data_IF_073944716451
#
_entry.id   IF_073944716451
#
_cell.length_a   1.000
_cell.length_b   1.000
_cell.length_c   1.000
_cell.angle_alpha   90.00
_cell.angle_beta   90.00
_cell.angle_gamma   90.00
#
_symmetry.space_group_name_H-M   'P 1'
#
loop_
_entity.id
_entity.type
_entity.pdbx_description
1 polymer ?
#
# COMPACT_ATOMS: atom_id res chain seq x y z
N UNK A 1 7.87 -11.91 -4.59
CA UNK A 1 7.90 -13.42 -3.86
C UNK A 1 8.15 -12.59 -2.34
N UNK A 2 6.64 -13.70 -1.77
CA UNK A 2 6.55 -13.41 -0.01
C UNK A 2 6.68 -14.59 0.15
N UNK A 3 7.86 -14.47 1.31
CA UNK A 3 8.21 -15.65 1.94
C UNK A 3 7.06 -16.16 3.12
N UNK A 4 6.89 -17.35 3.40
CA UNK A 4 5.75 -17.35 4.60
C UNK A 4 6.50 -16.46 5.56
N UNK A 5 5.60 -15.48 6.12
CA UNK A 5 6.27 -14.73 6.84
C UNK A 5 6.35 -14.68 8.07
N UNK A 6 7.79 -14.77 8.42
CA UNK A 6 8.30 -14.79 10.11
C UNK A 6 7.37 -13.86 10.72
N UNK A 7 6.50 -13.39 10.45
CA UNK A 7 5.31 -13.15 11.49
C UNK A 7 4.29 -13.96 11.79
N UNK A 8 4.38 -14.55 11.49
CA UNK A 8 3.32 -15.60 11.81
C UNK A 8 3.69 -16.43 12.68
N UNK A 9 5.45 -16.85 12.78
CA UNK A 9 5.81 -17.99 13.82
C UNK A 9 5.93 -16.40 14.73
N UNK A 10 6.16 -15.66 14.92
CA UNK A 10 6.21 -14.38 15.74
C UNK A 10 5.30 -13.92 16.73
N UNK A 11 4.26 -14.50 15.98
CA UNK A 11 3.05 -14.35 16.71
C UNK A 11 2.42 -15.65 17.42
N UNK A 12 2.75 -16.23 17.43
CA UNK A 12 2.76 -18.09 17.93
C UNK A 12 3.72 -17.95 18.56
N UNK A 13 5.28 -17.48 19.04
CA UNK A 13 6.55 -17.67 20.04
C UNK A 13 6.12 -17.01 20.75
N UNK A 14 5.29 -16.02 20.82
CA UNK A 14 5.34 -14.61 22.03
C UNK A 14 3.58 -14.92 22.78
N UNK A 15 2.86 -15.66 22.15
CA UNK A 15 1.84 -16.24 22.63
C UNK A 15 2.59 -17.47 23.86
N UNK A 16 2.94 -18.49 22.87
CA UNK A 16 3.91 -19.55 23.74
C UNK A 16 4.40 -18.77 25.06
N UNK A 17 5.22 -18.03 25.10
CA UNK A 17 5.63 -17.47 25.71
C UNK A 17 5.58 -16.12 26.65
N UNK A 18 4.21 -15.59 26.22
CA UNK A 18 3.34 -14.96 27.76
C UNK A 18 2.36 -15.78 28.16
N UNK A 19 1.79 -16.69 27.34
CA UNK A 19 0.69 -17.37 28.09
C UNK A 19 0.59 -19.27 27.95
N UNK A 20 2.11 -19.61 28.06
CA UNK A 20 2.40 -20.81 27.91
C UNK A 20 1.27 -21.75 26.99
N UNK A 21 0.54 -21.20 26.34
CA UNK A 21 -0.36 -21.42 24.97
C UNK A 21 -0.02 -22.52 23.73
N UNK A 22 -0.01 -23.83 23.83
CA UNK A 22 0.96 -24.39 22.84
C UNK A 22 -0.42 -24.39 21.46
N UNK A 23 -0.10 -23.89 20.72
CA UNK A 23 -0.67 -23.73 19.36
C UNK A 23 -0.54 -25.15 18.77
N UNK A 24 -1.40 -26.01 18.38
CA UNK A 24 -1.17 -27.49 17.70
C UNK A 24 -1.36 -27.33 16.52
N UNK A 25 0.33 -27.93 15.64
CA UNK A 25 0.90 -27.73 15.01
C UNK A 25 0.13 -28.11 14.01
N UNK A 26 -1.14 -29.20 13.78
CA UNK A 26 -1.86 -29.45 12.65
C UNK A 26 -2.84 -28.68 12.19
N UNK A 27 -3.01 -27.34 13.21
CA UNK A 27 -3.84 -25.88 12.98
C UNK A 27 -3.15 -25.48 12.19
N UNK A 28 -1.56 -24.75 12.41
CA UNK A 28 -0.46 -24.02 11.52
C UNK A 28 -0.20 -25.06 10.14
N UNK A 29 -0.64 -26.10 10.12
CA UNK A 29 -0.40 -26.56 8.99
C UNK A 29 -1.67 -26.41 7.98
N UNK A 30 -2.60 -26.62 8.66
CA UNK A 30 -4.08 -26.55 7.59
C UNK A 30 -4.02 -24.76 7.30
N UNK A 31 -3.42 -23.85 7.99
CA UNK A 31 -3.46 -22.20 7.66
C UNK A 31 -2.33 -22.21 6.69
N UNK A 32 -1.06 -22.84 6.39
CA UNK A 32 -0.35 -22.76 5.52
C UNK A 32 -0.40 -23.49 4.69
N UNK A 33 -1.33 -24.70 4.23
CA UNK A 33 -2.49 -25.02 3.40
C UNK A 33 -2.99 -24.01 2.38
N UNK A 34 -4.11 -23.40 2.85
CA UNK A 34 -5.22 -22.37 2.99
C UNK A 34 -4.16 -21.19 2.57
N UNK A 35 -3.36 -21.11 2.77
CA UNK A 35 -2.39 -19.82 2.18
C UNK A 35 -1.54 -19.84 1.19
N UNK A 36 -0.88 -21.31 0.55
CA UNK A 36 -0.05 -21.46 -0.16
C UNK A 36 -1.07 -21.92 -1.43
N UNK A 37 -2.49 -21.83 -1.21
CA UNK A 37 -3.22 -22.22 -1.96
C UNK A 37 -3.92 -20.81 -2.57
N UNK A 38 -4.19 -20.02 -1.64
CA UNK A 38 -4.12 -18.64 -2.29
C UNK A 38 -3.34 -17.81 -2.87
N UNK A 39 -2.09 -17.87 -2.53
CA UNK A 39 -0.76 -17.56 -3.07
C UNK A 39 -0.63 -17.38 -4.86
N UNK A 40 -1.33 -19.06 -4.96
CA UNK A 40 -1.16 -18.77 -6.12
C UNK A 40 -1.41 -18.06 -7.13
N UNK A 41 -2.58 -17.83 -6.93
CA UNK A 41 -3.40 -17.07 -7.45
C UNK A 41 -2.79 -15.23 -7.63
N UNK A 42 -2.03 -15.20 -6.66
CA UNK A 42 -1.32 -13.67 -6.70
C UNK A 42 -0.68 -13.83 -8.40
N UNK A 43 0.17 -14.80 -8.47
CA UNK A 43 0.47 -14.96 -10.05
C UNK A 43 -0.23 -14.54 -11.18
N UNK A 44 -1.66 -14.31 -10.88
CA UNK A 44 -2.67 -14.22 -12.65
C UNK A 44 -3.15 -12.86 -11.76
N UNK A 45 -2.54 -12.07 -10.66
CA UNK A 45 -3.49 -11.06 -10.20
C UNK A 45 -3.15 -9.82 -10.69
N UNK A 46 -3.52 -8.67 -11.66
CA UNK A 46 -3.49 -7.98 -12.47
C UNK A 46 -3.12 -6.14 -11.20
N UNK A 47 -2.36 -6.25 -10.83
CA UNK A 47 -1.51 -4.82 -10.76
C UNK A 47 -1.16 -3.70 -11.31
N UNK A 48 -1.23 -2.87 -11.16
CA UNK A 48 -0.70 -1.25 -11.97
C UNK A 48 0.80 -1.67 -11.29
N UNK A 49 1.14 -1.38 -13.16
CA UNK A 49 2.69 -1.26 -12.83
C UNK A 49 3.08 0.47 -12.41
N UNK A 50 4.50 0.56 -11.66
CA UNK A 50 5.17 2.03 -11.24
C UNK A 50 5.42 2.37 -12.09
N UNK A 51 4.97 3.80 -12.27
CA UNK A 51 5.22 4.74 -12.97
C UNK A 51 6.64 5.54 -13.45
N UNK A 52 7.63 4.69 -12.07
CA UNK A 52 9.02 5.29 -12.08
C UNK A 52 9.65 4.23 -11.96
N UNK A 53 10.95 4.27 -13.06
CA UNK A 53 11.77 3.18 -12.52
C UNK A 53 11.95 2.22 -10.89
N UNK A 54 11.43 1.52 -10.69
CA UNK A 54 11.70 0.99 -8.96
C UNK A 54 12.98 0.22 -9.35
N UNK A 55 14.00 0.23 -8.09
CA UNK A 55 14.70 -0.14 -7.78
C UNK A 55 14.84 -0.86 -7.15
N UNK A 56 15.22 -2.16 -6.80
CA UNK A 56 14.97 -3.34 -5.84
C UNK A 56 15.63 -2.80 -4.47
N UNK A 57 14.62 -2.23 -3.48
CA UNK A 57 14.89 -2.17 -2.36
C UNK A 57 14.23 -3.01 -1.25
N UNK A 58 15.03 -4.35 -1.15
CA UNK A 58 14.78 -5.02 0.10
C UNK A 58 14.87 -5.09 1.26
N UNK A 59 15.30 -3.51 1.69
CA UNK A 59 15.36 -3.36 2.95
C UNK A 59 14.07 -2.85 3.24
N UNK A 60 13.40 -2.08 2.40
CA UNK A 60 12.25 -1.10 2.50
C UNK A 60 11.18 -2.33 2.42
N UNK A 61 11.30 -3.18 1.63
CA UNK A 61 10.25 -4.99 1.67
C UNK A 61 10.17 -5.02 2.98
N UNK A 62 11.79 -5.74 3.70
CA UNK A 62 11.77 -6.29 4.85
C UNK A 62 11.48 -5.54 5.92
N UNK A 63 11.55 -4.15 6.02
CA UNK A 63 11.49 -3.78 7.51
C UNK A 63 9.81 -3.15 6.94
N UNK A 64 8.82 -3.44 5.94
CA UNK A 64 7.57 -3.22 6.04
C UNK A 64 7.21 -4.64 6.43
N UNK A 65 7.29 -5.61 5.81
CA UNK A 65 7.07 -6.79 6.32
C UNK A 65 7.49 -7.12 7.54
N UNK A 66 7.90 -7.05 8.36
CA UNK A 66 8.68 -6.85 10.07
C UNK A 66 7.23 -5.90 11.01
N UNK A 67 7.24 -4.48 10.72
CA UNK A 67 6.35 -4.22 11.31
C UNK A 67 5.01 -4.43 10.57
N UNK A 68 4.25 -4.78 9.74
CA UNK A 68 3.27 -5.31 9.35
C UNK A 68 2.76 -6.61 10.10
N UNK A 69 4.12 -7.11 10.00
CA UNK A 69 4.25 -8.65 10.97
C UNK A 69 3.82 -8.17 12.32
N UNK A 70 4.96 -7.13 13.16
CA UNK A 70 4.57 -7.64 14.71
C UNK A 70 3.05 -6.67 14.71
N UNK A 71 2.55 -5.96 14.05
CA UNK A 71 1.16 -5.39 14.25
C UNK A 71 0.34 -6.72 14.09
N UNK A 72 -0.13 -7.43 13.47
CA UNK A 72 -0.60 -8.67 12.93
C UNK A 72 -0.63 -9.84 14.41
N UNK A 73 0.89 -9.71 15.16
CA UNK A 73 1.40 -10.75 15.95
C UNK A 73 0.59 -10.05 17.38
N UNK A 74 0.58 -8.46 17.58
CA UNK A 74 0.19 -7.81 18.64
C UNK A 74 -1.59 -7.87 18.46
N UNK A 75 -1.83 -7.65 17.36
CA UNK A 75 -3.60 -7.83 17.50
C UNK A 75 -4.10 -9.16 17.93
N UNK A 76 -3.18 -10.49 17.63
CA UNK A 76 -3.33 -11.96 17.79
C UNK A 76 -3.08 -11.80 19.37
N UNK A 77 -2.56 -11.34 19.84
CA UNK A 77 -2.15 -11.01 21.13
C UNK A 77 -3.17 -10.50 22.04
N UNK A 78 -3.46 -9.26 21.73
CA UNK A 78 -4.54 -8.35 22.27
C UNK A 78 -6.23 -9.39 21.81
N UNK A 79 -6.68 -9.80 21.53
CA UNK A 79 -7.61 -10.72 21.27
C UNK A 79 -7.42 -11.96 21.94
N UNK A 80 -6.57 -12.71 22.04
CA UNK A 80 -6.29 -13.48 22.88
C UNK A 80 -6.24 -13.25 24.32
N UNK A 81 -5.96 -12.30 24.90
CA UNK A 81 -5.92 -11.22 26.35
C UNK A 81 -7.25 -10.66 26.18
N UNK A 82 -8.22 -10.53 25.15
CA UNK A 82 -9.36 -9.93 25.72
C UNK A 82 -10.63 -11.15 25.79
N UNK A 83 -10.32 -12.26 24.83
CA UNK A 83 -10.69 -13.81 25.21
C UNK A 83 -11.15 -14.38 26.61
N UNK A 84 -9.21 -14.58 27.04
CA UNK A 84 -9.05 -15.05 28.24
C UNK A 84 -9.15 -14.31 29.67
N UNK A 85 -8.85 -12.90 29.53
CA UNK A 85 -8.67 -12.31 30.92
C UNK A 85 -10.41 -10.74 31.03
N UNK A 86 -10.94 -11.14 30.17
CA UNK A 86 -11.86 -10.13 29.92
C UNK A 86 -13.39 -10.84 29.64
N UNK A 87 -14.87 -10.82 29.76
CA UNK A 87 -16.15 -11.28 28.87
C UNK A 87 -16.31 -10.17 28.25
N UNK A 88 -15.87 -9.13 27.46
CA UNK A 88 -16.33 -8.41 26.87
C UNK A 88 -17.12 -8.94 25.24
N UNK A 89 -16.81 -10.25 25.18
CA UNK A 89 -16.98 -10.21 23.74
C UNK A 89 -18.60 -11.46 24.27
N UNK A 90 -18.22 -11.88 25.44
CA UNK A 90 -20.13 -12.73 25.97
C UNK A 90 -20.96 -11.95 26.14
N UNK A 91 -20.45 -10.60 26.87
CA UNK A 91 -21.46 -9.18 27.31
C UNK A 91 -22.02 -8.57 25.87
N UNK A 92 -20.87 -8.06 25.55
CA UNK A 92 -21.58 -7.22 23.99
C UNK A 92 -22.58 -8.28 23.16
N UNK A 93 -22.16 -9.57 22.63
CA UNK A 93 -22.30 -10.00 21.67
C UNK A 93 -23.66 -11.39 21.87
N UNK A 94 -23.37 -11.82 23.54
CA UNK A 94 -24.73 -12.80 23.74
C UNK A 94 -23.64 -13.78 23.74
N UNK A 95 -22.78 -14.17 23.38
CA UNK A 95 -21.86 -15.72 22.94
C UNK A 95 -21.17 -16.33 24.01
N UNK A 96 -21.32 -17.54 24.07
CA UNK A 96 -20.81 -18.38 25.02
C UNK A 96 -19.48 -18.26 25.77
N UNK A 97 -19.41 -18.41 26.77
CA UNK A 97 -17.72 -17.96 27.34
C UNK A 97 -16.85 -19.27 27.35
N UNK A 98 -15.78 -19.05 26.67
CA UNK A 98 -15.16 -19.76 25.95
C UNK A 98 -13.34 -20.42 27.32
N UNK A 99 -13.73 -19.57 27.87
CA UNK A 99 -11.86 -19.10 28.67
C UNK A 99 -11.72 -20.55 29.33
N UNK A 100 -12.95 -21.48 29.65
CA UNK A 100 -12.70 -22.59 30.52
C UNK A 100 -12.17 -23.43 29.62
N UNK A 101 -12.25 -23.79 28.40
CA UNK A 101 -12.04 -24.73 27.29
C UNK A 101 -10.76 -24.35 25.95
N UNK A 102 -9.24 -24.88 26.64
CA UNK A 102 -8.32 -24.58 25.52
C UNK A 102 -8.67 -24.98 24.07
N UNK A 103 -9.48 -26.17 24.15
CA UNK A 103 -10.02 -26.69 22.62
C UNK A 103 -10.81 -25.45 21.52
N UNK A 104 -11.65 -24.84 22.60
CA UNK A 104 -12.77 -24.07 22.00
C UNK A 104 -11.31 -22.33 21.55
N UNK A 105 -10.79 -22.40 22.99
CA UNK A 105 -9.64 -20.71 22.47
C UNK A 105 -9.10 -20.98 21.44
N UNK A 106 -8.40 -22.32 20.62
CA UNK A 106 -7.93 -22.94 19.58
C UNK A 106 -8.49 -22.57 18.84
N UNK A 107 -9.68 -23.09 18.29
CA UNK A 107 -10.47 -22.65 17.42
C UNK A 107 -10.38 -21.67 17.02
N UNK A 108 -10.55 -20.32 18.14
CA UNK A 108 -10.96 -19.31 18.02
C UNK A 108 -9.99 -18.68 17.32
N UNK A 109 -8.64 -18.43 17.89
CA UNK A 109 -7.43 -18.23 17.65
C UNK A 109 -6.66 -18.59 16.32
N UNK A 110 -6.98 -19.81 15.82
CA UNK A 110 -6.88 -20.92 14.13
C UNK A 110 -8.10 -19.68 13.27
N UNK A 111 -9.03 -19.32 13.91
CA UNK A 111 -9.94 -18.98 12.80
C UNK A 111 -9.59 -17.41 11.89
N UNK A 112 -9.07 -16.62 13.69
CA UNK A 112 -8.56 -15.30 13.72
C UNK A 112 -7.17 -15.00 12.89
N UNK A 113 -6.38 -16.10 13.04
CA UNK A 113 -5.17 -16.05 12.47
C UNK A 113 -5.07 -15.96 11.08
N UNK A 114 -6.06 -16.78 10.64
CA UNK A 114 -6.15 -17.69 9.38
C UNK A 114 -7.15 -16.60 8.39
N UNK A 115 -8.13 -15.41 8.92
CA UNK A 115 -8.71 -14.67 7.62
C UNK A 115 -7.53 -13.56 8.22
N UNK A 116 -6.66 -13.13 9.08
CA UNK A 116 -5.92 -11.73 9.36
C UNK A 116 -4.60 -12.30 8.35
N UNK A 117 -4.15 -13.11 8.59
CA UNK A 117 -2.98 -14.12 7.58
C UNK A 117 -3.26 -13.67 5.71
N UNK A 118 -4.61 -13.98 5.60
CA UNK A 118 -5.12 -13.95 4.34
C UNK A 118 -5.53 -12.79 3.59
N UNK A 119 -5.87 -11.81 4.40
CA UNK A 119 -6.50 -10.45 4.28
C UNK A 119 -5.02 -9.70 4.46
N UNK A 120 -3.79 -10.23 5.15
CA UNK A 120 -2.42 -9.45 4.83
C UNK A 120 -2.32 -9.15 2.94
N UNK A 121 -2.94 -10.37 2.40
CA UNK A 121 -2.32 -10.61 0.80
C UNK A 121 -3.08 -9.07 0.07
N UNK A 122 -3.96 -8.75 0.43
CA UNK A 122 -4.59 -7.60 -0.05
C UNK A 122 -3.84 -6.41 0.40
N UNK A 123 -3.62 -6.04 1.65
CA UNK A 123 -2.79 -5.13 1.97
C UNK A 123 -1.13 -4.86 1.12
N UNK A 124 -1.00 -5.91 1.28
CA UNK A 124 0.98 -6.09 0.76
C UNK A 124 0.57 -5.63 -0.78
N UNK A 125 -0.16 -6.24 -1.74
CA UNK A 125 -0.49 -6.19 -2.88
C UNK A 125 -1.11 -4.80 -3.20
N UNK A 126 -1.37 -4.11 -2.36
CA UNK A 126 -2.15 -2.62 -2.85
C UNK A 126 -1.05 -1.59 -2.48
N UNK A 127 -0.80 -0.96 -3.59
CA UNK A 127 0.25 0.49 -3.20
C UNK A 127 -0.45 1.54 -2.69
N UNK A 128 -1.62 1.47 -3.48
CA UNK A 128 -2.83 2.74 -2.26
C UNK A 128 -3.52 1.89 -1.46
N UNK A 129 -4.78 2.62 -1.04
CA UNK A 129 -5.94 1.99 0.28
C UNK A 129 -6.24 0.64 -0.48
N UNK A 130 -6.10 -0.25 0.41
CA UNK A 130 -6.14 -1.92 -0.02
C UNK A 130 -7.54 -2.15 -1.22
N UNK A 131 -8.98 -1.02 -0.30
CA UNK A 131 -10.35 -1.01 -0.59
C UNK A 131 -10.32 -0.30 -2.18
N UNK A 132 -9.67 0.39 -2.42
CA UNK A 132 -9.61 1.66 -3.83
C UNK A 132 -9.39 0.74 -4.88
N UNK A 133 -8.41 -0.25 -4.62
CA UNK A 133 -7.59 -0.76 -5.49
C UNK A 133 -8.27 -2.39 -5.64
N UNK A 134 -9.09 -2.62 -6.45
CA UNK A 134 -9.66 -3.87 -6.69
C UNK A 134 -8.92 -4.81 -6.77
N UNK A 135 -8.98 -6.17 -5.97
CA UNK A 135 -8.48 -7.06 -6.19
C UNK A 135 -9.09 -7.91 -7.42
N UNK A 136 -7.56 -8.72 -8.44
CA UNK A 136 -8.38 -9.61 -9.26
C UNK A 136 -9.87 -10.47 -8.89
N UNK A 137 -10.95 -10.83 -9.42
CA UNK A 137 -11.65 -11.82 -9.09
C UNK A 137 -11.36 -12.37 -8.60
N UNK A 138 -10.24 -13.62 -9.22
CA UNK A 138 -9.97 -15.02 -8.68
C UNK A 138 -9.20 -14.82 -7.33
N UNK A 139 -8.71 -14.04 -7.12
CA UNK A 139 -8.06 -13.48 -5.64
C UNK A 139 -8.51 -13.73 -4.39
N UNK A 140 -10.36 -12.65 -4.70
CA UNK A 140 -11.40 -12.30 -3.96
C UNK A 140 -11.74 -14.28 -4.38
N UNK A 141 -12.19 -14.61 -4.92
CA UNK A 141 -13.10 -16.07 -5.10
C UNK A 141 -11.75 -16.64 -3.95
N UNK A 142 -11.02 -17.00 -4.17
CA UNK A 142 -9.54 -17.50 -3.78
C UNK A 142 -9.79 -17.41 -2.05
N UNK A 143 -9.90 -16.40 -1.45
CA UNK A 143 -9.94 -16.10 -0.28
C UNK A 143 -10.92 -16.30 0.34
N UNK A 144 -12.27 -16.06 -0.28
CA UNK A 144 -13.83 -16.89 0.03
C UNK A 144 -13.84 -17.78 0.37
N UNK A 145 -13.63 -18.71 -0.66
CA UNK A 145 -13.17 -20.19 -0.77
C UNK A 145 -12.64 -20.71 0.53
N UNK A 146 -11.02 -20.12 1.01
CA UNK A 146 -10.34 -20.35 1.74
C UNK A 146 -10.57 -20.39 2.74
N UNK A 147 -11.45 -19.12 3.40
CA UNK A 147 -11.97 -18.59 4.47
C UNK A 147 -13.42 -19.14 4.75
N UNK A 148 -13.99 -19.67 4.19
CA UNK A 148 -15.32 -20.82 4.05
C UNK A 148 -14.64 -22.18 4.29
N UNK A 149 -14.09 -22.58 4.19
CA UNK A 149 -13.22 -23.78 4.49
C UNK A 149 -12.89 -23.70 5.77
N UNK A 150 -12.13 -22.66 6.33
CA UNK A 150 -11.46 -21.92 7.74
C UNK A 150 -12.75 -21.90 8.77
N UNK A 151 -13.59 -21.14 8.62
CA UNK A 151 -14.71 -21.16 9.50
C UNK A 151 -15.55 -22.14 9.52
N UNK A 152 -15.54 -23.36 8.49
CA UNK A 152 -16.48 -24.11 8.92
C UNK A 152 -15.48 -25.19 9.41
N UNK A 153 -14.35 -25.48 9.54
CA UNK A 153 -13.23 -25.91 10.35
C UNK A 153 -13.21 -25.37 12.01
N UNK A 154 -13.50 -24.18 11.93
CA UNK A 154 -13.55 -23.60 13.11
C UNK A 154 -14.58 -23.54 13.86
N UNK A 155 -15.91 -23.85 13.27
CA UNK A 155 -17.26 -23.96 13.59
C UNK A 155 -17.60 -25.97 14.05
N UNK A 156 -17.09 -26.61 13.02
CA UNK A 156 -18.03 -27.86 12.97
C UNK A 156 -16.49 -29.09 13.86
N UNK A 157 -15.21 -28.73 13.75
CA UNK A 157 -13.96 -29.22 13.54
C UNK A 157 -14.28 -29.91 15.51
N UNK A 158 -13.99 -31.26 15.62
CA UNK A 158 -13.68 -31.62 16.74
C UNK A 158 -12.89 -32.91 16.81
N UNK A 159 -11.88 -32.00 16.93
CA UNK A 159 -10.53 -33.49 16.87
C UNK A 159 -9.95 -33.33 17.74
N UNK A 160 -9.84 -34.34 18.45
CA UNK A 160 -8.97 -34.27 19.88
C UNK A 160 -7.35 -34.28 19.79
N UNK A 161 -6.75 -35.07 18.46
CA UNK A 161 -5.45 -34.57 18.21
C UNK A 161 -5.24 -33.34 17.76
N UNK A 162 -5.98 -32.73 17.46
CA UNK A 162 -5.55 -31.40 16.69
C UNK A 162 -5.83 -30.10 17.83
N UNK A 163 -5.74 -30.64 18.87
CA UNK A 163 -6.57 -29.77 19.84
C UNK A 163 -8.06 -28.72 19.98
N UNK A 164 -8.32 -29.23 18.86
CA UNK A 164 -9.54 -28.27 18.42
C UNK A 164 -10.90 -28.83 18.65
N UNK A 165 -12.18 -27.98 18.71
CA UNK A 165 -13.65 -28.23 19.18
C UNK A 165 -14.40 -26.76 18.86
N UNK A 166 -15.38 -27.59 17.88
CA UNK A 166 -16.04 -26.52 17.12
C UNK A 166 -16.92 -25.59 18.39
N UNK A 167 -16.60 -24.41 17.95
CA UNK A 167 -16.78 -23.15 19.17
C UNK A 167 -18.19 -22.75 18.48
N UNK A 168 -18.52 -22.93 17.19
CA UNK A 168 -19.92 -22.70 16.83
C UNK A 168 -20.66 -20.99 15.99
N UNK A 169 -21.36 -20.47 15.51
CA UNK A 169 -21.88 -19.79 14.51
C UNK A 169 -21.46 -18.11 14.95
N UNK A 170 -21.87 -18.14 16.41
CA UNK A 170 -21.87 -17.40 17.22
C UNK A 170 -20.63 -16.24 17.25
N UNK A 171 -19.50 -17.42 17.91
CA UNK A 171 -18.40 -17.19 17.48
C UNK A 171 -17.78 -16.88 15.97
N UNK A 172 -17.59 -17.19 15.51
CA UNK A 172 -17.35 -17.32 13.86
C UNK A 172 -17.54 -15.54 13.47
N UNK A 173 -18.89 -15.26 13.80
CA UNK A 173 -19.23 -13.94 13.54
C UNK A 173 -18.49 -13.00 14.51
N UNK A 174 -18.25 -13.14 15.37
CA UNK A 174 -17.41 -12.03 16.76
C UNK A 174 -16.21 -11.77 15.57
N UNK A 175 -14.99 -13.02 15.48
CA UNK A 175 -14.06 -13.29 15.57
C UNK A 175 -13.98 -12.21 13.69
N UNK A 176 -14.91 -12.58 12.89
CA UNK A 176 -14.65 -12.25 11.61
C UNK A 176 -15.03 -10.64 12.04
N UNK A 177 -15.62 -10.28 12.89
CA UNK A 177 -16.23 -8.72 13.04
C UNK A 177 -14.94 -7.93 13.21
N UNK A 178 -14.31 -8.55 14.48
CA UNK A 178 -12.62 -8.37 15.69
C UNK A 178 -11.71 -8.32 14.13
N UNK A 179 -11.60 -8.92 13.02
CA UNK A 179 -10.39 -9.26 12.14
C UNK A 179 -11.06 -8.05 11.27
N UNK A 180 -12.03 -7.60 10.47
CA UNK A 180 -12.73 -6.61 9.84
C UNK A 180 -11.86 -5.04 10.54
N UNK A 181 -12.77 -4.91 11.82
CA UNK A 181 -12.26 -3.83 12.61
C UNK A 181 -10.72 -3.59 12.59
N UNK A 182 -10.20 -4.65 13.26
CA UNK A 182 -8.52 -4.80 12.65
C UNK A 182 -7.42 -4.64 11.63
N UNK A 183 -8.17 -4.89 10.61
CA UNK A 183 -7.78 -4.37 9.06
C UNK A 183 -7.85 -3.18 9.22
N UNK A 184 -8.79 -2.73 9.28
CA UNK A 184 -8.47 -0.98 8.31
C UNK A 184 -7.01 -0.62 9.52
N UNK A 185 -6.83 -0.86 10.73
CA UNK A 185 -5.38 0.40 10.80
C UNK A 185 -4.24 -0.38 9.99
N UNK A 186 -4.19 -1.48 9.18
CA UNK A 186 -3.35 -2.13 8.32
C UNK A 186 -2.95 -1.54 7.42
N UNK A 187 -4.23 -0.41 6.39
CA UNK A 187 -3.34 -0.07 5.38
C UNK A 187 -2.89 1.59 6.10
N UNK A 188 -2.88 2.18 7.72
CA UNK A 188 -2.53 3.14 8.33
C UNK A 188 -1.15 2.97 8.22
N UNK A 189 -0.84 1.95 8.98
CA UNK A 189 0.23 1.49 9.07
C UNK A 189 1.25 1.56 8.16
N UNK A 190 0.62 0.89 6.99
CA UNK A 190 1.26 0.90 5.55
C UNK A 190 1.77 2.01 5.09
N UNK A 191 0.98 3.17 5.31
CA UNK A 191 1.33 4.25 4.46
C UNK A 191 2.25 5.21 5.45
N UNK A 192 2.42 4.84 6.93
CA UNK A 192 3.25 5.19 8.03
C UNK A 192 4.33 5.23 7.80
N UNK A 193 4.63 3.70 7.65
CA UNK A 193 5.82 3.22 6.93
C UNK A 193 6.26 3.50 5.76
N UNK A 194 5.66 3.44 5.00
CA UNK A 194 6.09 4.15 3.91
C UNK A 194 6.45 5.61 3.58
N UNK A 195 6.11 6.22 4.64
CA UNK A 195 6.20 7.57 4.76
C UNK A 195 7.80 7.88 5.03
N UNK A 196 7.83 7.41 6.60
CA UNK A 196 9.03 7.25 7.10
C UNK A 196 10.34 6.39 6.58
N UNK A 197 9.91 5.40 5.58
CA UNK A 197 11.25 5.07 4.74
C UNK A 197 11.64 5.72 3.67
N UNK A 198 10.47 6.49 3.05
CA UNK A 198 11.02 7.44 1.87
C UNK A 198 11.91 8.51 2.26
N UNK A 199 12.18 8.83 3.38
CA UNK A 199 13.38 9.82 3.74
C UNK A 199 12.49 11.32 4.05
N UNK A 200 11.20 11.78 3.43
CA UNK A 200 10.38 12.50 3.66
C UNK A 200 9.71 13.26 5.23
N UNK A 201 9.95 12.24 6.16
CA UNK A 201 10.28 12.47 7.48
C UNK A 201 11.61 12.56 7.44
N UNK A 202 12.52 12.83 7.29
CA UNK A 202 13.73 12.98 7.97
C UNK A 202 14.12 14.45 7.27
N UNK A 203 13.77 14.43 5.99
CA UNK A 203 13.43 15.79 4.88
C UNK A 203 13.14 16.98 5.85
N UNK A 204 11.92 16.33 6.22
CA UNK A 204 11.11 18.01 6.87
C UNK A 204 11.17 17.96 8.35
N UNK A 205 12.11 16.99 9.16
CA UNK A 205 12.70 17.41 10.72
C UNK A 205 13.90 18.25 9.91
N UNK A 206 14.65 17.63 9.46
CA UNK A 206 15.76 18.39 8.83
C UNK A 206 15.78 19.66 8.65
N UNK A 207 14.35 20.26 8.07
CA UNK A 207 14.14 21.60 7.35
C UNK A 207 13.38 22.59 8.68
N UNK A 208 12.99 21.34 9.95
CA UNK A 208 12.67 22.20 10.78
C UNK A 208 13.83 22.31 11.79
N UNK A 209 14.90 21.40 11.82
CA UNK A 209 16.00 21.49 12.41
C UNK A 209 17.31 22.53 11.64
N UNK A 210 16.97 22.72 10.39
CA UNK A 210 17.94 23.62 9.85
C UNK A 210 17.22 24.99 10.23
N UNK A 211 18.09 25.82 10.88
CA UNK A 211 18.01 27.36 10.79
C UNK A 211 17.86 27.78 9.60
N UNK A 212 17.18 28.98 9.35
CA UNK A 212 16.57 29.55 8.12
C UNK A 212 18.18 30.09 7.22
N UNK A 213 19.07 29.32 6.84
CA UNK A 213 19.97 29.50 5.23
C UNK A 213 20.09 31.42 5.97
N UNK A 214 20.54 32.50 6.69
CA UNK A 214 21.05 33.48 6.55
C UNK A 214 21.12 33.64 4.91
N UNK A 215 21.17 33.63 3.83
CA UNK A 215 21.26 33.90 2.49
C UNK A 215 21.97 35.53 2.98
N UNK A 216 23.38 35.28 3.33
CA UNK A 216 23.87 36.65 3.11
C UNK A 216 24.34 37.20 1.49
N UNK A 217 23.10 37.86 1.38
CA UNK A 217 22.68 38.38 0.28
C UNK A 217 24.03 39.74 -0.09
N UNK A 218 24.75 38.68 -0.60
CA UNK A 218 26.28 39.58 -0.24
C UNK A 218 26.51 38.52 -1.65
N UNK A 219 26.81 38.84 -3.21
CA UNK A 219 26.61 38.17 -4.42
C UNK A 219 26.08 38.32 -5.36
N UNK A 220 24.47 37.78 -5.45
CA UNK A 220 23.82 37.63 -6.14
C UNK A 220 23.18 38.82 -6.75
N UNK A 221 23.37 40.29 -6.94
CA UNK A 221 22.75 41.25 -6.89
C UNK A 221 23.31 42.37 -8.46
N UNK A 222 24.50 41.01 -8.78
CA UNK A 222 25.08 41.92 -10.01
C UNK A 222 24.87 41.68 -11.42
N UNK A 223 24.27 40.28 -11.89
CA UNK A 223 24.22 39.85 -12.94
C UNK A 223 22.84 39.55 -13.56
N UNK A 224 21.59 40.06 -12.98
CA UNK A 224 20.72 39.51 -13.30
C UNK A 224 19.92 40.95 -13.93
N UNK A 225 20.33 41.82 -13.13
CA UNK A 225 19.93 43.10 -13.72
C UNK A 225 20.35 43.92 -14.96
N UNK A 226 21.08 42.82 -15.52
CA UNK A 226 21.40 43.45 -16.94
C UNK A 226 20.64 42.79 -17.83
N UNK A 227 20.03 41.91 -17.77
CA UNK A 227 18.92 41.32 -18.94
C UNK A 227 17.55 41.68 -18.52
N UNK A 228 17.25 42.08 -17.18
CA UNK A 228 15.86 43.11 -17.52
C UNK A 228 15.51 44.20 -17.83
N UNK A 229 17.21 45.23 -17.80
CA UNK A 229 16.86 45.91 -18.39
C UNK A 229 16.94 46.53 -20.44
N UNK A 230 17.21 45.07 -20.73
CA UNK A 230 17.14 45.07 -22.15
C UNK A 230 15.71 44.79 -22.29
N UNK A 231 14.76 43.97 -21.39
CA UNK A 231 13.46 43.80 -22.16
C UNK A 231 12.74 44.80 -21.68
N UNK A 232 12.64 45.71 -21.02
CA UNK A 232 11.60 46.75 -20.25
C UNK A 232 11.57 47.81 -21.14
N UNK A 233 12.71 47.97 -22.35
CA UNK A 233 12.68 49.23 -23.18
C UNK A 233 11.80 49.04 -24.54
N UNK A 234 11.24 48.11 -25.03
CA UNK A 234 10.30 47.86 -26.15
C UNK A 234 8.71 47.24 -26.12
N UNK A 235 8.12 48.60 -25.11
CA UNK A 235 6.56 49.18 -25.31
C UNK A 235 6.18 49.96 -24.49
N UNK A 236 6.47 51.08 -25.56
CA UNK A 236 5.97 52.78 -24.88
C UNK A 236 4.82 52.62 -25.52
N UNK A 237 3.72 52.82 -25.56
CA UNK A 237 2.79 53.57 -25.80
C UNK A 237 1.26 52.99 -25.64
N UNK A 238 -0.05 53.86 -25.98
CA UNK A 238 -0.30 54.95 -24.94
C UNK A 238 -1.67 54.84 -24.16
N UNK A 239 -1.52 55.16 -22.80
CA UNK A 239 -3.23 55.93 -22.32
C UNK A 239 -4.24 55.44 -22.79
N UNK A 240 -5.46 55.44 -22.32
CA UNK A 240 -6.80 55.66 -22.21
C UNK A 240 -7.77 55.47 -20.96
N UNK A 241 -8.82 56.17 -20.41
CA UNK A 241 -8.74 55.82 -19.06
C UNK A 241 -10.32 55.02 -18.90
N UNK A 242 -10.31 54.65 -16.91
CA UNK A 242 -11.74 53.77 -17.04
C UNK A 242 -12.84 53.98 -16.95
N UNK A 243 -13.51 53.28 -17.52
CA UNK A 243 -15.50 53.15 -17.52
C UNK A 243 -15.60 51.88 -16.80
N UNK A 244 -16.90 51.75 -16.39
CA UNK A 244 -17.10 50.52 -16.00
C UNK A 244 -17.68 49.31 -15.83
N UNK A 245 -17.96 48.41 -15.31
CA UNK A 245 -18.67 47.14 -15.32
C UNK A 245 -19.51 46.45 -16.46
N UNK A 246 -19.49 44.96 -16.15
CA UNK A 246 -20.58 44.10 -16.61
C UNK A 246 -19.73 43.63 -17.96
N UNK A 247 -19.31 42.09 -18.35
CA UNK A 247 -19.82 40.96 -18.82
C UNK A 247 -18.65 39.71 -18.38
N UNK A 248 -18.85 38.98 -17.89
CA UNK A 248 -18.09 37.85 -17.35
C UNK A 248 -18.51 36.62 -17.70
N UNK A 249 -18.16 36.47 -19.04
CA UNK A 249 -18.74 34.97 -19.96
C UNK A 249 -17.73 34.98 -20.94
N UNK A 250 -17.62 36.05 -21.97
CA UNK A 250 -17.16 36.06 -23.10
C UNK A 250 -15.56 36.34 -22.91
N UNK A 251 -14.74 37.25 -22.02
CA UNK A 251 -13.20 37.00 -21.61
C UNK A 251 -12.56 35.95 -21.13
N UNK A 252 -13.68 34.93 -20.15
CA UNK A 252 -13.27 33.86 -20.23
C UNK A 252 -13.19 32.45 -20.80
N UNK A 253 -13.90 32.74 -21.94
CA UNK A 253 -14.09 31.82 -23.19
C UNK A 253 -12.36 32.22 -23.93
N UNK A 254 -12.02 33.55 -24.41
CA UNK A 254 -11.18 33.95 -25.07
C UNK A 254 -9.52 33.46 -24.52
N UNK A 255 -9.99 33.60 -23.09
CA UNK A 255 -8.23 33.36 -22.40
C UNK A 255 -8.40 31.74 -22.48
N UNK A 256 -9.66 31.03 -22.20
CA UNK A 256 -9.12 29.54 -22.03
C UNK A 256 -9.02 28.79 -23.92
N UNK A 257 -9.18 29.86 -24.81
CA UNK A 257 -9.28 29.23 -26.06
C UNK A 257 -7.50 29.62 -26.82
N UNK A 258 -6.77 30.83 -25.35
CA UNK A 258 -5.61 30.97 -26.06
C UNK A 258 -4.42 30.14 -25.34
N UNK A 259 -5.23 29.84 -23.63
CA UNK A 259 -4.32 29.00 -22.60
C UNK A 259 -4.55 27.34 -23.91
N UNK A 260 -5.74 27.08 -24.36
CA UNK A 260 -5.63 25.44 -25.31
C UNK A 260 -4.81 25.91 -26.21
N UNK A 261 -4.50 26.28 -26.85
CA UNK A 261 -3.29 26.98 -27.84
C UNK A 261 -2.05 26.89 -27.40
N UNK A 262 -1.83 27.44 -26.74
CA UNK A 262 -0.15 26.86 -25.63
C UNK A 262 0.50 26.00 -25.27
N UNK A 263 -0.69 24.94 -25.07
CA UNK A 263 -1.16 23.75 -24.27
C UNK A 263 -0.39 22.55 -25.58
N UNK A 264 -1.00 23.10 -26.92
CA UNK A 264 -0.96 21.92 -28.09
C UNK A 264 0.42 22.45 -28.33
N UNK A 265 1.07 23.83 -28.58
CA UNK A 265 2.17 24.00 -29.14
C UNK A 265 3.51 23.22 -28.29
N UNK A 266 3.05 23.51 -26.89
CA UNK A 266 4.03 22.47 -26.13
C UNK A 266 4.16 21.03 -25.96
N UNK A 267 2.80 20.57 -26.79
CA UNK A 267 2.93 18.89 -26.90
C UNK A 267 3.84 18.97 -28.51
N UNK A 268 3.31 19.54 -29.18
CA UNK A 268 4.30 19.54 -30.58
C UNK A 268 5.81 19.72 -30.34
N UNK A 269 5.56 20.82 -29.40
CA UNK A 269 7.52 20.45 -29.14
C UNK A 269 8.42 19.54 -28.31
N UNK A 270 7.27 18.81 -27.48
CA UNK A 270 7.82 17.59 -26.25
C UNK A 270 7.51 16.40 -27.89
N UNK A 271 6.98 16.47 -28.45
CA UNK A 271 7.07 15.25 -29.61
C UNK A 271 7.83 15.56 -30.41
N UNK A 272 8.43 16.68 -30.60
CA UNK A 272 9.38 17.05 -31.43
C UNK A 272 10.92 16.83 -30.94
N UNK A 273 11.33 17.13 -29.92
CA UNK A 273 12.11 16.57 -28.55
C UNK A 273 12.28 15.11 -28.65
N UNK A 274 11.23 14.44 -28.44
CA UNK A 274 11.47 12.79 -28.35
C UNK A 274 11.87 12.08 -29.75
N UNK A 275 10.72 13.01 -30.85
CA UNK A 275 11.65 12.37 -32.60
C UNK A 275 13.12 12.46 -32.59
N UNK A 276 13.71 13.40 -31.78
CA UNK A 276 14.90 14.08 -32.06
C UNK A 276 16.03 13.22 -31.20
N UNK A 277 15.36 12.71 -29.77
CA UNK A 277 15.99 11.46 -28.52
C UNK A 277 16.46 10.60 -29.72
N UNK A 278 15.36 10.37 -29.84
CA UNK A 278 14.83 8.72 -30.69
C UNK A 278 15.71 8.49 -31.89
N UNK A 279 16.27 9.73 -32.76
CA UNK A 279 17.20 9.63 -33.40
C UNK A 279 18.44 9.57 -33.53
N UNK A 280 18.54 10.12 -32.27
CA UNK A 280 20.07 10.67 -31.67
C UNK A 280 20.25 9.13 -30.99
N UNK A 281 19.44 8.12 -30.32
CA UNK A 281 19.40 7.10 -29.48
C UNK A 281 19.96 6.20 -30.51
N UNK A 282 19.14 5.89 -31.87
CA UNK A 282 19.44 4.98 -32.70
C UNK A 282 20.51 5.66 -33.77
N UNK A 283 21.43 6.96 -33.71
CA UNK A 283 22.28 7.08 -34.43
C UNK A 283 23.57 6.55 -33.44
N UNK A 284 23.62 6.73 -32.03
CA UNK A 284 24.53 6.37 -31.24
C UNK A 284 24.48 4.61 -31.42
N UNK A 285 23.39 4.15 -31.19
CA UNK A 285 23.17 2.40 -31.59
C UNK A 285 23.88 2.07 -32.72
N UNK A 286 24.00 2.80 -33.84
CA UNK A 286 24.30 2.53 -34.98
C UNK A 286 26.14 2.71 -34.94
N UNK A 287 26.46 3.99 -34.31
CA UNK A 287 28.00 3.98 -34.48
C UNK A 287 28.38 3.27 -33.53
N UNK A 288 27.55 2.14 -32.61
CA UNK A 288 28.36 1.16 -31.60
C UNK A 288 28.11 -0.28 -32.17
N UNK A 289 28.00 -0.51 -33.53
CA UNK A 289 27.91 -1.55 -34.43
C UNK A 289 26.91 -2.90 -32.97
N UNK A 290 25.57 -2.38 -32.85
CA UNK A 290 24.97 -2.85 -32.43
C UNK A 290 23.44 -3.25 -33.39
N UNK A 291 23.47 -4.63 -34.05
CA UNK A 291 22.76 -5.27 -34.40
C UNK A 291 20.78 -4.58 -34.10
N UNK A 292 20.23 -3.84 -34.63
CA UNK A 292 18.93 -3.03 -33.76
C UNK A 292 18.15 -4.09 -33.92
N UNK A 293 18.07 -5.46 -34.77
CA UNK A 293 17.31 -6.61 -35.07
C UNK A 293 16.86 -7.54 -34.48
N UNK A 294 17.88 -7.48 -32.91
CA UNK A 294 17.91 -8.80 -32.45
C UNK A 294 17.19 -7.95 -30.82
N UNK A 295 17.10 -6.21 -30.35
CA UNK A 295 16.43 -5.92 -29.91
C UNK A 295 14.33 -6.05 -29.88
N UNK A 296 14.26 -7.35 -29.00
CA UNK A 296 12.37 -8.03 -28.91
C UNK A 296 11.50 -7.11 -29.10
N UNK A 297 10.65 -6.37 -29.80
CA UNK A 297 9.83 -5.14 -30.08
C UNK A 297 8.49 -5.87 -29.14
N UNK A 298 8.81 -6.37 -27.83
CA UNK A 298 7.71 -6.18 -26.89
C UNK A 298 7.03 -5.51 -26.07
N UNK A 299 6.79 -4.21 -26.75
CA UNK A 299 5.96 -3.52 -26.09
C UNK A 299 4.70 -2.60 -27.15
N UNK A 300 4.17 -3.06 -26.84
CA UNK A 300 2.97 -2.59 -28.04
C UNK A 300 2.05 -1.82 -26.64
N UNK A 301 1.77 -0.51 -27.44
CA UNK A 301 1.31 0.61 -26.70
C UNK A 301 -0.33 0.25 -26.07
#
# INVERSE_FOLDING_TARGET
>A
MQFPSPSVLLGFMLIALIWKFDFAPFMVLIIAILNDGTIMTISKDRVKPSPLPDSWKLNEIFATGVVLGTYLALMTVVFFWVIHKTDFFTNKFGVRPIRDSEFEMMSALYLQVSIVSQALIFVTRSRSWSFVERPGFLLVTAFLLAQLVATLIAVYANWEFARIKGIGWGWAGVIWLFSIVFYFPLDIFKFFIRFVLSGRAWDNLLRLLSPPKRTTAKGRGKHNGLLHREHSMAFKHPSRPPTHCSTTRAATVSSLRSLSKQREELRLQGLRELNTLKGHVESVVKLKGLDIDTINQNYTV
#
